data_IF_346081791093
#
_entry.id   IF_346081791093
#
_cell.length_a   1.000
_cell.length_b   1.000
_cell.length_c   1.000
_cell.angle_alpha   90.00
_cell.angle_beta   90.00
_cell.angle_gamma   90.00
#
_symmetry.space_group_name_H-M   'P 1'
#
loop_
_entity.id
_entity.type
_entity.pdbx_description
1 polymer ?
#
# COMPACT_ATOMS: atom_id res chain seq x y z
N UNK A 1 -0.05 -13.25 16.28
CA UNK A 1 -0.91 -12.75 17.01
C UNK A 1 -1.35 -11.98 17.41
N UNK A 2 -2.28 -11.24 16.36
CA UNK A 2 -2.66 -10.05 16.63
C UNK A 2 -3.54 -9.39 16.67
N UNK A 3 -3.22 -8.25 17.51
CA UNK A 3 -4.32 -7.42 18.38
C UNK A 3 -5.91 -7.33 17.10
N UNK A 4 -6.83 -8.22 18.25
CA UNK A 4 -8.04 -8.29 17.80
C UNK A 4 -8.75 -6.59 17.88
N UNK A 5 -9.00 -5.62 16.73
CA UNK A 5 -9.32 -4.57 16.57
C UNK A 5 -11.22 -5.11 16.42
N UNK A 6 -11.94 -5.47 17.70
CA UNK A 6 -12.93 -6.13 18.45
C UNK A 6 -13.35 -5.41 19.43
N UNK A 7 -14.42 -4.59 19.79
CA UNK A 7 -14.50 -3.99 20.87
C UNK A 7 -16.12 -4.27 21.24
N UNK A 8 -16.18 -4.96 22.41
CA UNK A 8 -17.22 -5.78 22.99
C UNK A 8 -17.80 -4.63 24.04
N UNK A 9 -19.78 -4.25 23.29
CA UNK A 9 -20.18 -3.86 24.14
C UNK A 9 -20.64 -4.32 25.13
N UNK A 10 -20.86 -4.67 26.27
CA UNK A 10 -21.76 -4.58 27.49
C UNK A 10 -22.91 -4.89 27.70
N UNK A 11 -23.20 -3.60 27.22
CA UNK A 11 -24.64 -2.99 27.44
C UNK A 11 -25.62 -3.37 26.29
N UNK A 12 -25.23 -3.64 24.99
CA UNK A 12 -25.85 -4.02 24.11
C UNK A 12 -25.93 -5.43 23.72
N UNK A 13 -24.44 -6.32 24.24
CA UNK A 13 -24.02 -7.98 24.10
C UNK A 13 -24.08 -8.00 23.04
N UNK A 14 -23.36 -7.02 21.63
CA UNK A 14 -22.93 -7.00 20.98
C UNK A 14 -21.44 -6.67 20.38
N UNK A 15 -20.53 -7.30 19.20
CA UNK A 15 -19.24 -7.22 19.05
C UNK A 15 -19.47 -6.19 17.97
N UNK A 16 -18.63 -5.10 17.68
CA UNK A 16 -18.21 -4.71 16.82
C UNK A 16 -16.98 -4.77 16.09
N UNK A 17 -17.05 -4.97 14.79
CA UNK A 17 -15.90 -5.19 13.63
C UNK A 17 -16.31 -3.82 12.85
N UNK A 18 -14.58 -3.19 12.46
CA UNK A 18 -14.70 -2.14 11.38
C UNK A 18 -13.72 -3.03 10.32
N UNK A 19 -14.56 -4.23 10.00
CA UNK A 19 -13.69 -4.45 8.60
C UNK A 19 -14.97 -4.87 7.64
N UNK A 20 -14.78 -5.90 6.59
CA UNK A 20 -15.32 -5.45 5.39
C UNK A 20 -16.69 -5.90 5.22
N UNK A 21 -17.95 -5.20 5.54
CA UNK A 21 -19.45 -6.09 5.71
C UNK A 21 -19.40 -7.35 4.72
N UNK A 22 -19.50 -7.03 3.74
CA UNK A 22 -19.66 -7.75 2.32
C UNK A 22 -18.70 -9.37 2.80
N UNK A 23 -17.69 -9.55 2.91
CA UNK A 23 -17.05 -10.47 3.26
C UNK A 23 -17.64 -11.09 4.53
N UNK A 24 -17.61 -10.75 5.41
CA UNK A 24 -18.01 -11.03 6.25
C UNK A 24 -19.21 -11.84 6.88
N UNK A 25 -20.39 -11.91 5.79
CA UNK A 25 -21.72 -12.55 5.28
C UNK A 25 -21.00 -13.72 5.00
N UNK A 26 -19.92 -14.12 3.93
CA UNK A 26 -19.54 -15.25 3.83
C UNK A 26 -18.89 -16.20 4.88
N UNK A 27 -18.19 -15.56 5.76
CA UNK A 27 -17.29 -15.80 7.17
C UNK A 27 -18.34 -16.23 7.59
N UNK A 28 -19.64 -15.77 7.75
CA UNK A 28 -20.91 -15.74 8.79
C UNK A 28 -21.35 -17.22 8.41
N UNK A 29 -21.56 -17.40 7.26
CA UNK A 29 -22.19 -18.57 6.14
C UNK A 29 -21.20 -20.19 6.72
N UNK A 30 -19.83 -19.86 6.57
CA UNK A 30 -18.99 -20.97 6.69
C UNK A 30 -19.01 -21.35 7.85
N UNK A 31 -19.21 -20.81 9.25
CA UNK A 31 -19.08 -21.21 10.22
C UNK A 31 -20.36 -21.73 10.15
N UNK A 32 -21.43 -21.77 9.83
CA UNK A 32 -22.77 -23.03 9.82
C UNK A 32 -22.91 -23.87 9.08
N UNK A 33 -22.32 -23.20 7.87
CA UNK A 33 -22.57 -24.64 6.80
C UNK A 33 -21.16 -25.52 6.63
N UNK A 34 -19.81 -24.84 7.28
CA UNK A 34 -18.54 -25.63 7.00
C UNK A 34 -18.21 -25.74 5.21
N UNK A 35 -19.09 -25.19 4.43
CA UNK A 35 -18.55 -24.74 3.04
C UNK A 35 -18.29 -23.24 2.96
N UNK A 36 -16.98 -23.02 2.66
CA UNK A 36 -16.49 -21.50 2.04
C UNK A 36 -16.60 -20.91 0.43
N UNK A 37 -17.78 -20.71 0.39
CA UNK A 37 -18.04 -20.12 -0.84
C UNK A 37 -17.66 -18.60 -0.84
N UNK A 38 -17.08 -17.87 -1.47
CA UNK A 38 -16.41 -16.80 -2.25
C UNK A 38 -17.28 -15.91 -3.50
N UNK A 39 -17.46 -14.59 -2.68
CA UNK A 39 -18.52 -14.00 -4.16
C UNK A 39 -17.35 -13.70 -4.91
N UNK A 40 -18.06 -13.34 -6.03
CA UNK A 40 -17.20 -12.61 -7.62
C UNK A 40 -16.79 -11.67 -7.47
N UNK A 41 -17.73 -10.60 -6.43
CA UNK A 41 -17.64 -8.93 -6.31
C UNK A 41 -16.08 -8.66 -5.53
N UNK A 42 -15.40 -9.48 -4.88
CA UNK A 42 -14.64 -8.88 -4.39
C UNK A 42 -13.29 -9.64 -4.52
N UNK A 43 -12.30 -8.58 -4.09
CA UNK A 43 -10.98 -8.79 -4.78
C UNK A 43 -10.14 -10.06 -3.98
N UNK A 44 -9.51 -10.98 -4.53
CA UNK A 44 -8.87 -11.97 -3.85
C UNK A 44 -8.21 -11.74 -2.82
N UNK A 45 -7.22 -10.37 -2.43
CA UNK A 45 -6.49 -9.95 -1.70
C UNK A 45 -7.63 -9.28 -0.28
N UNK A 46 -8.62 -8.63 -0.99
CA UNK A 46 -9.63 -8.63 0.31
C UNK A 46 -9.80 -9.49 1.15
N UNK A 47 -10.14 -10.68 0.61
CA UNK A 47 -10.52 -12.05 0.91
C UNK A 47 -9.92 -12.75 1.63
N UNK A 48 -8.48 -13.07 1.21
CA UNK A 48 -7.57 -13.27 1.63
C UNK A 48 -7.05 -12.57 3.29
N UNK A 49 -7.47 -11.00 3.10
CA UNK A 49 -6.76 -10.52 4.85
C UNK A 49 -7.98 -10.49 5.43
N UNK A 50 -9.14 -10.70 5.30
CA UNK A 50 -10.60 -11.56 5.79
C UNK A 50 -10.04 -12.45 6.77
N UNK A 51 -10.02 -13.59 5.92
CA UNK A 51 -9.61 -15.11 6.05
C UNK A 51 -8.56 -14.85 7.15
N UNK A 52 -7.32 -14.74 7.33
CA UNK A 52 -6.78 -14.18 7.76
C UNK A 52 -6.89 -13.76 9.21
N UNK A 53 -7.44 -12.85 8.93
CA UNK A 53 -8.50 -11.91 10.18
C UNK A 53 -9.04 -13.18 11.39
N UNK A 54 -10.36 -13.54 10.31
CA UNK A 54 -10.70 -14.97 11.02
C UNK A 54 -10.59 -16.24 11.38
N UNK A 55 -8.44 -15.91 11.43
CA UNK A 55 -8.07 -17.57 11.03
C UNK A 55 -8.83 -18.46 10.36
N UNK A 56 -9.02 -18.38 9.37
CA UNK A 56 -9.52 -19.10 8.14
C UNK A 56 -8.67 -19.61 7.33
N UNK A 57 -8.36 -20.80 6.50
CA UNK A 57 -7.20 -21.01 5.78
C UNK A 57 -8.09 -20.75 4.12
N UNK A 58 -6.65 -20.60 3.62
CA UNK A 58 -7.60 -20.58 2.04
C UNK A 58 -7.36 -21.95 1.32
N UNK A 59 -7.46 -22.78 2.05
CA UNK A 59 -7.31 -24.46 1.16
C UNK A 59 -9.14 -24.84 1.87
N UNK A 60 -9.82 -23.74 2.67
CA UNK A 60 -10.98 -24.32 2.69
C UNK A 60 -11.88 -23.80 1.93
N UNK A 61 -11.80 -23.09 0.80
CA UNK A 61 -12.32 -22.76 -0.34
C UNK A 61 -12.77 -23.59 -1.34
N UNK A 62 -14.29 -23.97 -1.62
CA UNK A 62 -14.45 -24.55 -2.13
C UNK A 62 -14.41 -24.56 -3.51
N UNK A 63 -14.25 -25.52 -4.00
CA UNK A 63 -13.55 -25.97 -5.45
C UNK A 63 -14.15 -25.20 -7.01
N UNK A 64 -15.29 -24.47 -6.66
CA UNK A 64 -16.05 -23.82 -7.35
C UNK A 64 -15.84 -22.43 -7.54
N UNK A 65 -15.07 -21.88 -6.59
CA UNK A 65 -14.67 -20.56 -5.80
C UNK A 65 -13.05 -20.47 -6.32
N UNK A 66 -12.74 -21.45 -6.03
CA UNK A 66 -11.02 -21.17 -5.73
C UNK A 66 -10.28 -20.63 -7.42
N UNK A 67 -10.77 -21.03 -8.81
CA UNK A 67 -10.68 -20.82 -9.90
C UNK A 67 -11.14 -18.77 -9.91
N UNK A 68 -11.82 -17.98 -9.22
CA UNK A 68 -12.22 -16.85 -9.42
C UNK A 68 -10.76 -16.37 -8.23
N UNK A 69 -10.84 -16.94 -7.08
CA UNK A 69 -10.03 -17.11 -6.20
C UNK A 69 -8.51 -17.03 -6.31
N UNK A 70 -8.24 -17.23 -7.20
CA UNK A 70 -6.58 -17.74 -7.12
C UNK A 70 -6.42 -16.69 -8.57
N UNK A 71 -7.28 -16.25 -9.23
CA UNK A 71 -7.06 -15.06 -10.79
C UNK A 71 -6.30 -13.74 -10.38
N UNK A 72 -6.62 -13.18 -8.92
CA UNK A 72 -5.74 -12.22 -8.15
C UNK A 72 -4.63 -12.27 -7.40
N UNK A 73 -4.34 -13.47 -7.31
CA UNK A 73 -3.38 -14.15 -6.88
C UNK A 73 -2.00 -13.98 -7.71
N UNK A 74 -2.24 -14.60 -8.84
CA UNK A 74 -1.62 -14.94 -10.12
C UNK A 74 -1.32 -13.28 -10.65
N UNK A 75 -2.24 -12.64 -10.77
CA UNK A 75 -2.11 -11.25 -11.09
C UNK A 75 -1.10 -10.40 -10.12
N UNK A 76 -1.32 -10.20 -8.96
CA UNK A 76 -0.02 -9.33 -7.68
C UNK A 76 1.32 -10.38 -8.47
N UNK A 77 1.78 -11.40 -8.23
CA UNK A 77 2.92 -12.20 -8.49
C UNK A 77 3.49 -11.87 -9.81
N UNK A 78 2.59 -11.66 -10.94
CA UNK A 78 2.74 -10.77 -11.84
C UNK A 78 3.34 -9.71 -12.03
N UNK A 79 3.11 -8.60 -11.25
CA UNK A 79 3.12 -7.36 -10.90
C UNK A 79 3.86 -6.86 -10.15
N UNK A 80 4.62 -7.89 -9.35
CA UNK A 80 5.52 -7.63 -8.53
C UNK A 80 7.09 -8.36 -9.32
N UNK A 81 6.53 -9.01 -10.12
CA UNK A 81 8.08 -9.62 -10.71
C UNK A 81 8.23 -8.94 -12.04
N UNK A 82 7.09 -8.10 -12.56
CA UNK A 82 7.17 -6.65 -13.61
C UNK A 82 8.15 -5.72 -12.80
N UNK A 83 7.66 -5.40 -11.94
CA UNK A 83 8.26 -4.26 -10.70
C UNK A 83 10.17 -4.67 -10.00
N UNK A 84 10.22 -5.99 -9.75
CA UNK A 84 11.46 -6.42 -9.59
C UNK A 84 12.35 -6.56 -11.29
N UNK A 85 11.74 -6.74 -12.18
CA UNK A 85 12.54 -6.49 -13.55
C UNK A 85 12.79 -4.86 -13.96
N UNK A 86 11.79 -3.87 -13.49
CA UNK A 86 11.76 -2.83 -13.88
C UNK A 86 13.70 -2.08 -12.74
N UNK A 87 13.42 -2.27 -11.71
CA UNK A 87 14.19 -2.33 -10.58
C UNK A 87 15.59 -2.78 -10.55
N UNK A 88 15.94 -3.89 -11.67
CA UNK A 88 17.21 -4.61 -11.99
C UNK A 88 17.09 -3.99 -13.37
N UNK A 89 16.43 -4.23 -14.14
CA UNK A 89 17.29 -3.53 -15.28
C UNK A 89 17.55 -1.98 -14.94
N UNK A 90 17.14 -1.25 -14.16
CA UNK A 90 17.50 0.44 -13.93
C UNK A 90 18.70 0.29 -12.97
N UNK A 91 18.97 -0.64 -12.16
CA UNK A 91 20.10 -0.94 -11.33
C UNK A 91 21.35 -1.04 -12.62
N UNK A 92 21.22 -2.12 -13.60
CA UNK A 92 22.22 -2.98 -14.06
C UNK A 92 22.52 -1.67 -15.44
N UNK A 93 21.35 -1.08 -16.05
CA UNK A 93 21.80 -0.11 -16.79
C UNK A 93 22.17 1.34 -16.44
N UNK A 94 22.05 1.86 -14.84
CA UNK A 94 22.63 2.23 -13.94
C UNK A 94 24.43 2.58 -14.06
N UNK A 95 24.82 1.12 -13.67
CA UNK A 95 26.15 0.97 -13.83
C UNK A 95 26.98 0.47 -14.90
N UNK A 96 26.30 0.16 -16.11
CA UNK A 96 26.61 -0.24 -17.22
C UNK A 96 27.56 1.02 -18.19
N UNK A 97 26.42 1.82 -18.15
CA UNK A 97 26.59 2.92 -19.18
C UNK A 97 27.39 3.81 -18.43
N UNK A 98 28.97 3.77 -18.79
CA UNK A 98 29.56 5.53 -18.51
C UNK A 98 28.84 6.40 -18.94
N UNK A 99 28.18 7.07 -17.49
CA UNK A 99 27.96 8.01 -17.19
C UNK A 99 28.77 9.22 -18.49
N UNK A 100 28.08 9.73 -18.87
CA UNK A 100 28.20 10.99 -20.27
C UNK A 100 27.95 12.14 -18.98
N UNK A 101 28.76 13.14 -19.07
CA UNK A 101 28.52 14.33 -17.64
C UNK A 101 27.41 14.99 -17.51
N UNK A 102 26.55 14.69 -18.70
CA UNK A 102 25.01 15.56 -18.99
C UNK A 102 24.08 14.23 -17.93
N UNK A 103 24.53 13.49 -17.82
CA UNK A 103 23.29 12.54 -16.94
C UNK A 103 23.44 12.57 -15.13
N UNK A 104 24.69 12.86 -15.00
CA UNK A 104 25.00 13.69 -13.80
C UNK A 104 24.50 14.55 -13.49
N UNK A 105 24.74 15.63 -14.27
CA UNK A 105 24.16 17.02 -14.26
C UNK A 105 22.68 16.86 -13.98
N UNK A 106 21.76 16.15 -14.95
CA UNK A 106 20.34 15.60 -14.98
C UNK A 106 20.16 14.68 -13.64
N UNK A 107 21.07 14.24 -13.21
CA UNK A 107 20.65 13.42 -11.72
C UNK A 107 20.68 14.37 -10.54
N UNK A 108 21.41 15.19 -10.44
CA UNK A 108 22.14 16.58 -9.72
C UNK A 108 20.88 17.33 -9.07
N UNK A 109 20.18 17.54 -10.81
CA UNK A 109 18.85 18.57 -10.66
C UNK A 109 18.01 17.63 -10.00
N UNK A 110 17.95 16.94 -10.60
CA UNK A 110 16.55 15.89 -10.43
C UNK A 110 16.74 15.78 -8.59
N UNK A 111 17.59 15.09 -8.07
CA UNK A 111 17.64 15.51 -6.47
C UNK A 111 17.61 16.62 -5.77
N UNK A 112 17.84 17.82 -6.19
CA UNK A 112 17.92 19.21 -5.68
C UNK A 112 16.76 19.01 -5.72
N UNK A 113 15.65 19.10 -6.72
CA UNK A 113 14.16 19.08 -7.09
C UNK A 113 13.44 18.21 -5.79
N UNK A 114 14.04 17.09 -5.59
CA UNK A 114 12.86 16.70 -5.07
C UNK A 114 12.67 16.94 -3.59
N UNK A 115 14.25 17.64 -2.95
CA UNK A 115 14.11 18.05 -1.85
C UNK A 115 14.35 19.80 -1.80
N UNK A 116 13.33 20.66 -1.54
CA UNK A 116 12.95 21.99 -1.48
C UNK A 116 13.65 22.89 -0.29
N UNK A 117 14.20 21.55 0.71
CA UNK A 117 14.43 22.07 2.01
C UNK A 117 16.44 22.50 2.16
N UNK A 118 16.60 21.62 1.60
CA UNK A 118 18.44 21.13 1.90
C UNK A 118 19.48 21.92 1.46
N UNK A 119 19.28 23.03 0.30
CA UNK A 119 20.27 23.57 -0.37
C UNK A 119 20.33 24.98 0.53
N UNK A 120 21.86 25.29 0.33
CA UNK A 120 22.17 26.96 1.43
C UNK A 120 21.56 27.79 0.64
N UNK A 121 20.97 28.10 -0.22
CA UNK A 121 19.60 28.68 -0.77
C UNK A 121 18.76 29.02 -0.16
N UNK A 122 18.08 28.01 0.69
CA UNK A 122 16.95 28.68 1.77
C UNK A 122 17.69 29.67 2.93
N UNK A 123 18.76 29.76 3.43
CA UNK A 123 19.21 30.41 4.39
C UNK A 123 19.76 31.69 3.74
N UNK A 124 19.67 31.93 2.33
CA UNK A 124 19.96 33.05 1.16
C UNK A 124 18.48 34.23 1.45
N UNK A 125 17.81 33.26 0.85
CA UNK A 125 15.90 33.95 0.96
C UNK A 125 15.49 34.47 1.91
N UNK A 126 15.92 33.68 3.62
CA UNK A 126 15.88 34.25 4.62
C UNK A 126 16.48 35.23 5.14
N UNK A 127 17.91 35.82 4.60
CA UNK A 127 18.94 36.93 4.71
C UNK A 127 18.31 37.76 3.98
N UNK A 128 17.57 37.88 2.95
CA UNK A 128 17.47 38.82 1.85
C UNK A 128 15.82 39.26 2.23
N UNK A 129 15.18 38.68 3.13
CA UNK A 129 13.60 38.60 3.79
C UNK A 129 14.00 40.14 4.46
N UNK A 130 15.13 39.91 5.20
CA UNK A 130 15.39 41.14 7.12
C UNK A 130 15.46 42.34 6.26
N UNK A 131 16.41 42.09 5.01
CA UNK A 131 16.72 43.11 4.45
C UNK A 131 16.16 44.05 3.73
N UNK A 132 14.94 43.27 3.00
CA UNK A 132 14.08 44.20 2.25
C UNK A 132 12.69 44.50 2.71
N UNK A 133 12.99 44.08 4.68
CA UNK A 133 11.71 44.56 4.93
C UNK A 133 9.99 44.07 4.62
N UNK A 134 10.37 42.71 3.57
CA UNK A 134 9.13 42.23 3.66
C UNK A 134 8.73 41.02 4.98
N UNK A 135 7.72 41.85 5.79
CA UNK A 135 7.54 40.72 6.66
C UNK A 135 6.09 40.36 5.99
N UNK A 136 6.45 38.86 5.75
CA UNK A 136 5.35 37.85 5.85
C UNK A 136 4.62 37.66 6.77
N UNK A 137 3.49 38.53 6.40
CA UNK A 137 2.23 38.67 7.05
C UNK A 137 2.31 37.10 7.22
N UNK A 138 1.93 36.37 8.34
CA UNK A 138 1.19 34.79 8.79
C UNK A 138 -0.36 35.01 8.31
N UNK A 139 -0.04 33.84 7.90
CA UNK A 139 -1.31 33.40 7.35
C UNK A 139 -2.03 31.89 8.50
N UNK A 140 -2.42 32.01 9.02
CA UNK A 140 -2.85 31.15 10.19
C UNK A 140 -3.87 30.01 9.89
#
# INVERSE_FOLDING_TARGET
MGEADSTWDRQRKEFFFDRHPGVFQMVMHYYRTEELHTDQNFCGNIIQGELIFWGLTELDIEPCCWGHYSKYKEHKETLAALDDNFTQQNDEEAWQEKLTGFKRFKHRVWQFMEEPSMSRGAKVSDTIGDVMGVQSSSVG
#
